data_IF_764662066226
#
_entry.id   IF_764662066226
#
_cell.length_a   1.000
_cell.length_b   1.000
_cell.length_c   1.000
_cell.angle_alpha   90.00
_cell.angle_beta   90.00
_cell.angle_gamma   90.00
#
_symmetry.space_group_name_H-M   'P 1'
#
loop_
_entity.id
_entity.type
_entity.pdbx_description
1 polymer ?
#
# COMPACT_ATOMS: atom_id res chain seq x y z
N UNK A 1 -11.63 -15.12 11.42
CA UNK A 1 -11.35 -14.51 9.85
C UNK A 1 -10.42 -13.50 10.47
N UNK A 2 -9.17 -12.83 9.47
CA UNK A 2 -8.12 -12.22 9.94
C UNK A 2 -8.90 -10.44 9.77
N UNK A 3 -7.95 -9.84 10.52
CA UNK A 3 -8.83 -8.81 10.89
C UNK A 3 -8.25 -7.46 10.06
N UNK A 4 -6.64 -7.97 9.59
CA UNK A 4 -6.02 -7.26 8.86
C UNK A 4 -5.46 -8.70 7.47
N UNK A 5 -5.77 -7.59 6.23
CA UNK A 5 -4.87 -8.56 5.46
C UNK A 5 -3.53 -7.29 4.34
N UNK A 6 -2.51 -8.06 4.01
CA UNK A 6 -1.48 -7.38 4.32
C UNK A 6 -0.91 -7.67 2.68
N UNK A 7 -0.88 -7.41 1.44
CA UNK A 7 -0.95 -7.65 0.05
C UNK A 7 0.50 -7.04 -0.28
N UNK A 8 1.19 -8.19 -1.16
CA UNK A 8 2.79 -7.65 -1.18
C UNK A 8 2.24 -8.91 -2.79
N UNK A 9 2.39 -7.78 -3.82
CA UNK A 9 2.86 -8.32 -5.14
C UNK A 9 4.23 -8.10 -5.80
N UNK A 10 4.64 -9.00 -6.32
CA UNK A 10 6.36 -9.41 -6.28
C UNK A 10 6.57 -9.85 -7.68
N UNK A 11 7.89 -9.86 -8.20
CA UNK A 11 8.38 -10.77 -9.40
C UNK A 11 9.99 -11.34 -8.85
N UNK A 12 10.49 -12.69 -9.98
CA UNK A 12 11.69 -13.02 -9.41
C UNK A 12 12.78 -12.14 -9.27
N UNK A 13 13.10 -11.37 -9.98
CA UNK A 13 14.19 -11.05 -9.55
C UNK A 13 14.49 -9.46 -8.07
N UNK A 14 13.55 -9.77 -7.54
CA UNK A 14 12.77 -8.95 -6.31
C UNK A 14 12.75 -9.46 -5.09
N UNK A 15 13.43 -10.24 -5.13
CA UNK A 15 13.62 -12.18 -3.62
C UNK A 15 14.19 -11.27 -2.47
N UNK A 16 15.17 -10.41 -2.59
CA UNK A 16 15.71 -9.65 -1.17
C UNK A 16 15.06 -8.84 -0.77
N UNK A 17 14.32 -7.54 -1.35
CA UNK A 17 13.37 -7.02 -1.58
C UNK A 17 12.10 -7.50 -0.44
N UNK A 18 11.95 -8.17 -1.06
CA UNK A 18 10.65 -9.27 -0.84
C UNK A 18 10.62 -10.15 0.97
N UNK A 19 11.80 -10.61 0.53
CA UNK A 19 12.73 -11.07 1.79
C UNK A 19 13.09 -10.34 2.96
N UNK A 20 12.84 -9.18 3.05
CA UNK A 20 13.41 -8.64 3.85
C UNK A 20 11.82 -7.86 4.63
N UNK A 21 11.12 -7.28 3.54
CA UNK A 21 9.92 -6.74 3.80
C UNK A 21 8.79 -7.96 4.34
N UNK A 22 9.03 -8.87 4.01
CA UNK A 22 8.38 -9.96 4.86
C UNK A 22 8.79 -10.33 6.22
N UNK A 23 10.05 -10.71 6.26
CA UNK A 23 10.01 -11.10 7.31
C UNK A 23 9.92 -9.96 8.49
N UNK A 24 10.60 -8.55 8.33
CA UNK A 24 9.73 -7.80 9.22
C UNK A 24 8.04 -7.97 9.51
N UNK A 25 7.53 -7.84 8.19
CA UNK A 25 5.77 -7.76 8.63
C UNK A 25 5.31 -9.07 9.40
N UNK A 26 5.81 -9.83 8.78
CA UNK A 26 5.92 -11.45 9.46
C UNK A 26 6.13 -11.08 11.52
N UNK A 27 7.83 -10.96 11.39
CA UNK A 27 7.86 -10.72 12.99
C UNK A 27 6.87 -9.97 13.80
N UNK A 28 6.35 -9.00 13.57
CA UNK A 28 5.25 -8.11 13.62
C UNK A 28 4.23 -8.78 14.05
N UNK A 29 3.87 -9.45 12.93
CA UNK A 29 2.62 -9.75 12.69
C UNK A 29 2.09 -10.95 13.74
N UNK A 30 3.56 -11.72 14.52
CA UNK A 30 3.41 -12.94 15.09
C UNK A 30 2.68 -12.31 16.25
N UNK A 31 2.61 -11.73 17.23
CA UNK A 31 1.94 -11.31 18.35
C UNK A 31 0.53 -11.56 18.45
N UNK A 32 0.00 -11.24 17.07
CA UNK A 32 -1.62 -10.91 16.72
C UNK A 32 -2.16 -12.21 16.29
N UNK A 33 -1.09 -13.66 15.84
CA UNK A 33 -1.73 -15.09 15.07
C UNK A 33 -2.49 -14.62 14.00
N UNK A 34 -3.85 -15.07 13.83
CA UNK A 34 -4.66 -15.60 12.62
C UNK A 34 -5.23 -13.90 12.63
N UNK A 35 -5.27 -13.19 13.10
CA UNK A 35 -5.55 -11.62 12.98
C UNK A 35 -5.48 -10.72 12.11
N UNK A 36 -3.61 -11.36 11.91
CA UNK A 36 -3.22 -10.84 10.32
C UNK A 36 -2.39 -11.74 9.29
N UNK A 37 -3.36 -11.45 8.48
CA UNK A 37 -2.55 -12.28 7.10
C UNK A 37 -1.67 -11.80 6.23
N UNK A 38 -0.50 -12.48 5.46
CA UNK A 38 -0.13 -11.64 4.39
C UNK A 38 0.35 -12.60 3.57
N UNK A 39 0.07 -11.88 2.35
CA UNK A 39 -0.46 -12.69 1.22
C UNK A 39 0.73 -12.04 -0.12
N UNK A 40 1.37 -13.03 -0.39
CA UNK A 40 2.60 -12.77 -1.51
C UNK A 40 2.14 -13.54 -2.95
N UNK A 41 1.93 -12.10 -3.88
CA UNK A 41 1.46 -12.73 -4.92
C UNK A 41 3.12 -12.63 -5.99
N UNK A 42 3.77 -13.78 -5.87
CA UNK A 42 4.88 -13.80 -7.23
C UNK A 42 4.64 -14.41 -8.54
N UNK A 43 4.80 -13.73 -9.51
CA UNK A 43 4.58 -14.55 -10.79
C UNK A 43 6.00 -13.77 -11.93
N UNK A 44 6.06 -14.07 -12.91
CA UNK A 44 6.44 -13.82 -13.99
C UNK A 44 6.73 -12.80 -14.84
N UNK A 45 6.08 -11.88 -14.39
CA UNK A 45 5.79 -10.82 -15.25
C UNK A 45 4.52 -10.76 -16.35
N UNK A 46 4.06 -12.29 -16.22
CA UNK A 46 2.76 -12.55 -17.12
C UNK A 46 1.34 -12.22 -16.77
N UNK A 47 1.50 -10.72 -15.47
CA UNK A 47 0.15 -10.22 -15.44
C UNK A 47 0.65 -8.87 -15.07
N UNK A 48 0.01 -8.02 -15.01
CA UNK A 48 -0.04 -6.58 -15.14
C UNK A 48 0.05 -6.49 -13.50
N UNK A 49 0.66 -5.39 -12.65
CA UNK A 49 0.35 -5.41 -11.54
C UNK A 49 -0.89 -4.91 -11.27
N UNK A 50 -1.52 -4.11 -11.66
CA UNK A 50 -3.14 -4.17 -11.47
C UNK A 50 -4.23 -5.50 -11.07
N UNK A 51 -3.25 -6.78 -12.48
CA UNK A 51 -4.01 -7.73 -11.92
C UNK A 51 -3.71 -8.43 -10.82
N UNK A 52 -2.29 -8.03 -10.13
CA UNK A 52 -2.04 -8.77 -9.52
C UNK A 52 -2.14 -8.44 -7.96
N UNK A 53 -2.80 -6.96 -8.04
CA UNK A 53 -3.04 -6.31 -6.93
C UNK A 53 -4.92 -6.61 -6.80
N UNK A 54 -5.53 -7.15 -7.52
CA UNK A 54 -6.77 -7.38 -7.66
C UNK A 54 -6.80 -8.77 -7.04
N UNK A 55 -5.81 -9.82 -7.88
CA UNK A 55 -6.12 -11.26 -7.66
C UNK A 55 -5.88 -11.23 -6.25
N UNK A 56 -4.99 -10.40 -5.51
CA UNK A 56 -4.59 -10.62 -4.15
C UNK A 56 -5.74 -10.05 -3.19
N UNK A 57 -6.67 -9.16 -3.68
CA UNK A 57 -7.58 -8.92 -2.96
C UNK A 57 -8.80 -9.44 -3.07
N UNK A 58 -8.80 -10.70 -3.90
CA UNK A 58 -10.23 -11.42 -4.70
C UNK A 58 -10.00 -12.81 -3.28
N UNK A 59 -8.52 -12.92 -3.14
CA UNK A 59 -8.22 -13.80 -2.34
C UNK A 59 -7.99 -13.87 -1.04
N UNK A 60 -7.70 -12.77 -0.42
CA UNK A 60 -7.75 -12.08 0.98
C UNK A 60 -9.05 -12.00 2.15
N UNK A 61 -8.82 -12.28 3.18
CA UNK A 61 -9.99 -12.16 4.04
C UNK A 61 -9.94 -11.30 5.11
N UNK A 62 -9.59 -10.78 5.20
CA UNK A 62 -9.48 -9.92 6.17
C UNK A 62 -10.24 -8.76 6.37
N UNK A 63 -10.76 -8.19 7.22
CA UNK A 63 -11.84 -6.90 7.46
C UNK A 63 -11.25 -5.36 6.94
N UNK A 64 -10.00 -5.54 7.30
CA UNK A 64 -9.31 -4.51 6.58
C UNK A 64 -8.44 -5.00 5.46
N UNK A 65 -7.57 -4.32 4.82
CA UNK A 65 -6.83 -4.93 3.19
C UNK A 65 -5.89 -3.74 3.09
N UNK A 66 -4.69 -3.63 2.63
CA UNK A 66 -3.63 -2.92 2.49
C UNK A 66 -2.76 -3.55 1.92
N UNK A 67 -2.26 -2.25 0.55
CA UNK A 67 -0.97 -3.68 -0.30
C UNK A 67 0.27 -2.48 0.42
N UNK A 68 1.36 -2.89 0.32
CA UNK A 68 2.51 -2.64 0.47
C UNK A 68 3.77 -3.33 -0.72
N UNK A 69 4.24 -2.28 -1.93
CA UNK A 69 4.98 -2.55 -2.74
C UNK A 69 6.63 -3.26 -2.35
N UNK A 70 7.03 -4.27 -2.49
CA UNK A 70 8.03 -5.09 -2.68
C UNK A 70 9.46 -4.35 -2.06
N UNK A 71 9.72 -3.75 -2.52
CA UNK A 71 10.40 -2.25 -2.22
C UNK A 71 10.28 -1.40 -1.51
N UNK A 72 9.35 -1.42 -1.35
CA UNK A 72 9.07 -0.44 -0.26
C UNK A 72 9.50 -1.16 1.23
N UNK A 73 9.34 -0.23 2.74
CA UNK A 73 9.86 -0.58 3.70
C UNK A 73 8.70 -0.27 4.84
N UNK A 74 8.83 -0.73 6.14
CA UNK A 74 7.52 -0.72 7.06
C UNK A 74 8.35 -0.29 8.40
N UNK A 75 7.99 0.67 9.08
CA UNK A 75 8.29 0.88 10.49
C UNK A 75 8.42 -0.71 11.40
N UNK A 76 8.70 -0.35 12.40
CA UNK A 76 8.97 -1.78 13.23
C UNK A 76 7.87 -2.03 13.65
N UNK A 77 7.11 -0.83 13.92
CA UNK A 77 5.73 -0.79 14.92
C UNK A 77 4.30 -0.81 14.06
N UNK A 78 4.56 -0.79 12.10
CA UNK A 78 3.31 -0.54 11.36
C UNK A 78 2.15 -1.67 11.84
N UNK A 79 2.28 -2.94 11.77
CA UNK A 79 1.02 -3.74 12.57
C UNK A 79 0.72 -3.24 13.64
N UNK A 80 1.54 -2.75 14.70
CA UNK A 80 0.69 -3.02 16.06
C UNK A 80 -0.25 -1.30 15.89
N UNK A 81 0.57 -0.23 15.09
CA UNK A 81 -0.64 1.05 14.38
C UNK A 81 -1.61 0.90 14.31
N UNK A 82 -2.05 -0.04 12.92
CA UNK A 82 -2.66 -0.69 12.08
C UNK A 82 -3.61 -1.16 13.54
N UNK A 83 -3.20 -2.38 14.13
CA UNK A 83 -4.46 -3.12 14.82
C UNK A 83 -4.53 -2.19 15.63
N UNK A 84 -4.07 -0.99 16.35
CA UNK A 84 -4.54 -0.01 17.46
C UNK A 84 -6.08 0.86 16.78
N UNK A 85 -6.07 0.60 15.82
CA UNK A 85 -6.96 1.44 15.03
C UNK A 85 -8.05 0.46 14.94
N UNK A 86 -7.66 -0.95 14.23
CA UNK A 86 -8.74 -1.84 13.81
C UNK A 86 -9.33 -2.66 14.79
N UNK A 87 -8.90 -2.49 16.26
CA UNK A 87 -9.37 -3.34 17.51
C UNK A 87 -10.01 -2.40 18.30
N UNK A 88 -10.11 -0.29 17.49
CA UNK A 88 -10.56 0.28 18.40
C UNK A 88 -12.16 0.23 18.24
N UNK A 89 -12.81 1.05 18.83
CA UNK A 89 -14.42 0.79 18.70
C UNK A 89 -14.79 1.83 17.26
N UNK A 90 -14.08 2.79 16.73
CA UNK A 90 -14.61 3.68 15.29
C UNK A 90 -14.09 2.40 14.52
N UNK A 91 -14.78 1.92 13.35
CA UNK A 91 -14.59 1.38 12.16
C UNK A 91 -14.35 2.31 10.78
N UNK A 92 -13.64 2.85 10.70
CA UNK A 92 -13.39 3.72 9.51
C UNK A 92 -13.21 2.94 8.48
N UNK A 93 -13.67 3.77 7.04
CA UNK A 93 -13.83 3.47 6.04
C UNK A 93 -12.38 3.39 5.32
N UNK A 94 -11.12 4.34 5.71
CA UNK A 94 -10.50 4.12 5.33
C UNK A 94 -9.31 4.65 6.77
N UNK A 95 -8.43 3.95 7.01
CA UNK A 95 -6.80 4.69 8.00
C UNK A 95 -6.05 5.07 7.12
N UNK A 96 -5.67 6.63 7.46
CA UNK A 96 -4.75 7.10 6.39
C UNK A 96 -3.10 6.61 7.70
N UNK A 97 -2.26 7.40 7.01
CA UNK A 97 -0.91 7.70 7.47
C UNK A 97 -0.24 8.77 6.73
N UNK A 98 1.18 8.67 7.19
CA UNK A 98 2.39 9.31 6.67
C UNK A 98 3.27 8.46 6.55
N UNK A 99 3.87 8.28 5.39
CA UNK A 99 4.97 7.94 4.96
C UNK A 99 6.58 8.89 4.49
N UNK A 100 7.72 8.51 4.21
CA UNK A 100 8.64 8.97 3.93
C UNK A 100 8.83 8.23 2.58
N UNK A 101 9.49 9.25 2.01
CA UNK A 101 9.48 9.01 0.53
C UNK A 101 11.16 9.45 0.27
N UNK A 102 12.15 8.31 -0.83
CA UNK A 102 13.24 8.91 -1.26
C UNK A 102 13.02 8.65 -3.17
N UNK A 103 13.56 9.38 -3.49
CA UNK A 103 13.85 9.50 -4.93
C UNK A 103 15.27 9.19 -5.08
N UNK A 104 15.82 7.86 -5.69
CA UNK A 104 17.11 8.01 -6.39
C UNK A 104 17.96 8.30 -4.99
N UNK A 105 17.62 7.79 -3.78
CA UNK A 105 18.82 7.94 -2.74
C UNK A 105 18.71 9.15 -1.57
N UNK A 106 18.21 10.30 -2.70
CA UNK A 106 17.56 11.51 -1.92
C UNK A 106 16.47 11.24 -1.02
N UNK A 107 16.37 11.93 -0.12
CA UNK A 107 15.33 12.45 0.68
C UNK A 107 15.51 12.15 2.33
N UNK A 108 14.67 12.16 2.74
CA UNK A 108 13.20 11.53 3.35
C UNK A 108 12.54 12.81 3.68
N UNK A 109 11.64 12.84 1.83
CA UNK A 109 10.83 13.57 1.98
C UNK A 109 9.28 13.22 3.01
N UNK A 110 8.79 13.96 2.96
CA UNK A 110 7.53 13.60 3.82
C UNK A 110 6.02 13.94 3.12
N UNK A 111 5.32 12.86 3.43
CA UNK A 111 4.06 12.71 2.54
C UNK A 111 3.34 12.06 3.45
N UNK A 112 2.01 12.76 3.60
CA UNK A 112 0.40 12.75 4.43
C UNK A 112 -0.24 12.01 3.54
N UNK A 113 -1.03 10.86 3.60
CA UNK A 113 -2.33 10.63 2.89
C UNK A 113 -3.39 11.35 4.48
N UNK A 114 -4.32 12.35 3.49
CA UNK A 114 -5.21 12.94 4.18
C UNK A 114 -6.68 12.72 3.57
N UNK A 115 -7.48 12.10 3.92
CA UNK A 115 -9.21 11.92 3.71
C UNK A 115 -9.67 13.48 3.50
N UNK A 116 -10.47 13.36 2.36
CA UNK A 116 -10.93 14.89 1.89
C UNK A 116 -9.88 15.54 0.76
N UNK A 117 -8.86 15.09 0.87
CA UNK A 117 -7.85 16.07 0.03
C UNK A 117 -7.83 15.48 -1.09
N UNK A 118 -8.08 16.57 -2.08
CA UNK A 118 -8.31 16.38 -3.78
C UNK A 118 -7.18 16.28 -4.70
N UNK A 119 -6.11 16.92 -3.58
CA UNK A 119 -4.96 17.41 -4.92
C UNK A 119 -3.83 16.31 -4.64
N UNK A 120 -2.99 15.63 -5.53
CA UNK A 120 -1.72 15.24 -5.56
C UNK A 120 -0.62 15.97 -5.31
N UNK A 121 -0.32 16.11 -4.61
CA UNK A 121 0.92 17.42 -4.36
C UNK A 121 2.34 16.72 -4.46
N UNK A 122 3.03 17.25 -5.22
CA UNK A 122 4.07 17.06 -5.39
C UNK A 122 5.51 16.69 -4.24
N UNK A 123 6.06 15.38 -4.31
CA UNK A 123 7.18 15.54 -2.85
C UNK A 123 8.43 15.98 -3.29
N UNK A 124 8.37 16.74 -2.30
CA UNK A 124 9.62 17.80 -2.33
C UNK A 124 10.40 18.26 -0.83
N UNK A 125 10.83 19.37 -0.99
CA UNK A 125 11.44 19.77 0.18
C UNK A 125 10.54 20.17 1.18
N UNK A 126 9.44 20.70 1.05
CA UNK A 126 8.01 21.30 1.65
C UNK A 126 7.57 19.44 2.02
N UNK A 127 6.97 19.14 3.10
CA UNK A 127 5.88 17.96 3.47
C UNK A 127 5.00 18.30 2.16
N UNK A 128 4.35 16.80 1.48
CA UNK A 128 3.51 16.90 0.61
C UNK A 128 2.29 16.30 1.13
N UNK A 129 0.85 16.41 0.58
CA UNK A 129 -0.62 16.01 0.97
C UNK A 129 -1.26 14.90 -0.17
N UNK A 130 -1.45 14.04 -0.50
CA UNK A 130 -1.80 13.42 -0.78
C UNK A 130 -3.38 12.93 -0.72
N UNK A 131 -4.25 12.69 -1.62
CA UNK A 131 -5.64 11.58 -1.34
C UNK A 131 -5.50 10.41 -0.61
N UNK A 132 -6.23 9.32 -0.10
CA UNK A 132 -5.74 8.17 0.27
C UNK A 132 -5.19 7.42 -0.77
N UNK A 133 -4.18 6.27 -0.94
CA UNK A 133 -3.51 5.63 -2.17
C UNK A 133 -3.77 4.32 -1.91
N UNK A 134 -3.73 3.48 -2.32
CA UNK A 134 -4.12 2.05 -1.70
C UNK A 134 -3.02 1.30 -0.86
N UNK A 135 -1.72 1.73 -0.38
CA UNK A 135 -1.03 1.60 0.28
C UNK A 135 -2.05 2.17 2.28
N UNK A 136 -2.54 3.02 1.94
CA UNK A 136 -3.66 3.23 3.11
C UNK A 136 -4.59 1.89 3.31
N UNK A 137 -4.89 2.02 4.84
CA UNK A 137 -5.29 0.47 5.66
C UNK A 137 -7.17 0.57 4.66
N UNK A 138 -7.36 -0.06 3.73
CA UNK A 138 -8.92 0.19 3.64
C UNK A 138 -9.95 -0.97 4.41
N UNK A 139 -10.74 -0.75 4.56
CA UNK A 139 -11.86 -1.21 4.69
C UNK A 139 -12.72 -2.04 4.11
N UNK A 140 -12.19 -3.59 3.76
CA UNK A 140 -12.51 -4.47 2.43
C UNK A 140 -14.09 -4.16 2.31
N UNK A 141 -15.23 -3.63 2.99
CA UNK A 141 -16.27 -3.73 2.94
C UNK A 141 -16.49 -2.53 1.47
N UNK A 142 -16.21 -1.44 2.33
CA UNK A 142 -16.21 -0.38 1.71
C UNK A 142 -15.32 -0.19 0.18
N UNK A 143 -14.52 -0.95 -0.30
CA UNK A 143 -13.79 -0.94 -1.22
C UNK A 143 -14.12 -2.43 -2.31
N UNK A 144 -14.92 -3.09 -1.67
CA UNK A 144 -15.32 -4.72 -2.73
C UNK A 144 -15.43 -4.10 -3.99
N UNK A 145 -16.41 -3.58 -4.33
CA UNK A 145 -17.15 -3.13 -5.79
C UNK A 145 -15.83 -2.23 -6.57
N UNK A 146 -15.05 -1.95 -6.15
CA UNK A 146 -13.61 -1.04 -6.46
C UNK A 146 -12.75 -1.87 -7.17
N UNK A 147 -12.09 -1.59 -8.57
CA UNK A 147 -11.33 -2.63 -9.26
C UNK A 147 -10.37 -2.17 -9.90
N UNK A 148 -8.78 -3.14 -9.79
CA UNK A 148 -7.69 -2.64 -10.32
C UNK A 148 -8.42 -2.74 -12.11
N UNK A 149 -7.45 -1.82 -12.23
CA UNK A 149 -7.67 -1.84 -14.08
C UNK A 149 -6.49 -2.65 -14.58
N UNK A 150 -6.52 -3.27 -15.61
CA UNK A 150 -5.59 -4.33 -16.36
C UNK A 150 -4.14 -3.21 -16.78
N UNK A 151 -3.39 -3.12 -15.83
CA UNK A 151 -2.35 -1.69 -16.64
C UNK A 151 -1.53 -1.87 -15.89
N UNK A 152 -0.40 -1.83 -16.41
CA UNK A 152 1.41 -1.85 -15.72
C UNK A 152 1.63 -0.81 -14.81
N UNK A 153 0.85 0.42 -15.12
CA UNK A 153 0.74 1.63 -15.03
C UNK A 153 0.13 2.60 -14.43
N UNK A 154 -0.44 3.33 -13.73
CA UNK A 154 -1.48 4.03 -12.99
C UNK A 154 -2.64 3.44 -12.68
N UNK A 155 -2.29 2.36 -11.91
CA UNK A 155 -3.49 1.38 -11.92
C UNK A 155 -3.70 1.84 -10.07
N UNK A 156 -3.11 2.21 -9.52
CA UNK A 156 -2.94 2.48 -7.86
C UNK A 156 -3.86 4.16 -8.41
N UNK A 157 -3.52 4.83 -9.06
CA UNK A 157 -3.69 5.67 -9.23
C UNK A 157 -5.67 6.23 -9.61
N UNK A 158 -6.18 5.22 -10.78
CA UNK A 158 -7.26 4.84 -11.37
C UNK A 158 -8.06 4.30 -10.14
N UNK A 159 -7.66 3.31 -9.19
CA UNK A 159 -8.23 2.81 -8.05
C UNK A 159 -8.51 3.61 -7.31
N UNK A 160 -7.31 4.36 -6.87
CA UNK A 160 -7.38 5.45 -5.50
C UNK A 160 -9.02 6.35 -5.55
N UNK A 161 -8.69 7.32 -7.28
CA UNK A 161 -9.84 7.88 -7.80
C UNK A 161 -11.21 7.53 -7.14
N UNK A 162 -11.72 5.94 -7.28
CA UNK A 162 -12.85 5.41 -7.43
C UNK A 162 -13.03 5.27 -5.67
N UNK A 163 -12.14 4.61 -5.12
CA UNK A 163 -11.85 4.47 -3.63
C UNK A 163 -12.38 5.46 -2.35
N UNK A 164 -11.63 6.89 -2.95
CA UNK A 164 -11.78 7.97 -2.37
C UNK A 164 -13.18 8.30 -2.32
N UNK A 165 -14.16 8.64 -3.28
CA UNK A 165 -15.49 8.32 -3.58
C UNK A 165 -16.45 7.75 -2.71
N UNK A 166 -15.94 6.88 -2.40
CA UNK A 166 -16.38 5.78 -1.03
C UNK A 166 -16.25 6.17 0.69
N UNK A 167 -15.39 7.07 0.87
CA UNK A 167 -14.67 7.51 2.03
C UNK A 167 -15.73 8.15 3.13
N UNK A 168 -16.58 7.72 4.09
CA UNK A 168 -17.10 8.32 4.96
C UNK A 168 -16.58 8.87 6.00
N UNK A 169 -16.43 7.67 6.51
CA UNK A 169 -15.26 8.27 7.83
C UNK A 169 -13.88 7.51 7.79
N UNK A 170 -13.12 8.37 8.14
CA UNK A 170 -11.26 8.33 8.40
C UNK A 170 -10.57 8.54 9.49
N UNK A 171 -9.74 7.58 9.99
CA UNK A 171 -9.17 7.72 10.98
C UNK A 171 -7.35 7.85 10.53
N UNK A 172 -6.83 9.07 11.62
CA UNK A 172 -5.41 9.35 10.83
C UNK A 172 -4.30 8.45 11.95
N UNK A 173 -3.35 8.07 11.21
CA UNK A 173 -2.22 7.28 11.98
C UNK A 173 -1.13 8.41 11.98
N UNK A 174 -1.08 8.97 12.88
CA UNK A 174 0.21 10.26 12.88
C UNK A 174 1.42 9.75 12.65
N UNK A 175 2.06 9.06 12.71
CA UNK A 175 3.14 8.30 12.39
C UNK A 175 3.60 8.24 10.87
N UNK A 176 5.04 7.85 10.86
CA UNK A 176 5.38 7.66 9.46
C UNK A 176 5.74 6.26 9.73
N UNK A 177 4.88 5.73 9.46
CA UNK A 177 5.01 3.57 9.78
C UNK A 177 4.68 3.09 7.83
N UNK A 178 5.20 3.57 7.07
CA UNK A 178 5.90 3.76 5.56
C UNK A 178 6.85 4.12 5.55
N UNK A 179 7.74 3.53 4.57
CA UNK A 179 8.70 4.61 3.36
C UNK A 179 8.73 4.01 1.91
N UNK A 180 8.82 4.73 1.52
CA UNK A 180 8.42 4.45 -0.46
C UNK A 180 9.63 4.81 -0.77
N UNK A 181 10.21 4.09 -1.75
CA UNK A 181 11.99 3.93 -2.10
C UNK A 181 11.44 3.72 -3.93
N UNK A 182 11.69 4.87 -4.66
CA UNK A 182 11.57 4.98 -5.92
C UNK A 182 13.10 5.17 -6.02
N UNK A 183 13.56 3.90 -6.75
CA UNK A 183 14.81 3.63 -7.52
C UNK A 183 15.25 3.43 -8.91
N UNK A 184 15.42 4.80 -9.68
CA UNK A 184 15.69 4.80 -11.33
C UNK A 184 15.39 3.06 -11.95
N UNK A 185 16.73 2.63 -11.27
CA UNK A 185 17.74 1.31 -11.71
C UNK A 185 17.13 0.14 -11.21
N UNK A 186 15.93 0.00 -10.59
CA UNK A 186 15.35 -0.97 -9.80
C UNK A 186 13.75 -0.75 -10.39
N UNK A 187 13.17 0.54 -10.19
CA UNK A 187 11.70 0.36 -10.53
C UNK A 187 11.81 -0.08 -11.82
N UNK A 188 10.47 -0.79 -12.06
CA UNK A 188 10.13 -1.44 -13.40
C UNK A 188 8.96 -0.49 -13.57
N UNK A 189 8.54 0.11 -15.20
CA UNK A 189 8.01 1.28 -15.43
C UNK A 189 8.71 2.45 -15.42
N UNK A 190 9.61 2.95 -16.50
CA UNK A 190 9.42 4.20 -16.66
C UNK A 190 8.65 4.24 -18.14
N UNK A 191 7.92 5.78 -18.01
CA UNK A 191 6.61 5.90 -19.12
C UNK A 191 7.82 5.70 -20.46
N UNK A 192 8.72 5.78 -20.71
CA UNK A 192 9.63 5.74 -21.82
C UNK A 192 9.73 4.51 -22.25
N UNK A 193 9.74 2.90 -21.27
CA UNK A 193 9.64 1.81 -22.11
C UNK A 193 7.87 1.09 -22.91
N UNK A 194 7.35 1.96 -22.62
CA UNK A 194 5.80 1.99 -23.31
C UNK A 194 5.35 2.55 -24.68
N UNK A 195 6.71 3.42 -25.15
CA UNK A 195 6.41 4.19 -26.07
C UNK A 195 7.23 3.74 -27.03
N UNK A 196 7.76 2.48 -26.65
CA UNK A 196 8.82 2.00 -27.94
C UNK A 196 8.40 0.56 -28.48
N UNK A 197 7.03 0.31 -28.19
CA UNK A 197 6.49 -0.95 -29.08
C UNK A 197 5.23 -0.77 -29.68
#
# INVERSE_FOLDING_TARGET
MPLLSILIATVPNRREQLDALFNNLSSQAKPYGDDVEILVLLDNKKRSIGLKRQALFDISKGTYVTWIDDDDKVAPYYVEKAMEVINGSFHPDVITLKQYVYIDGNGAFELTFKAGHEVNEEVGETPATRPPWHVCIWKRETVKGVKFPDSMYGEDWAWAEQANKLIRHAKHIDHFILTYIFDSNITEATNEELLTE
#
